data_IF_534698214209
#
_entry.id   IF_534698214209
#
_cell.length_a   1.000
_cell.length_b   1.000
_cell.length_c   1.000
_cell.angle_alpha   90.00
_cell.angle_beta   90.00
_cell.angle_gamma   90.00
#
_symmetry.space_group_name_H-M   'P 1'
#
loop_
_entity.id
_entity.type
_entity.pdbx_description
1 polymer ?
#
# COMPACT_ATOMS: atom_id res chain seq x y z
N UNK A 1 6.32 -48.15 14.01
CA UNK A 1 5.02 -46.91 14.17
C UNK A 1 5.49 -45.99 13.25
N UNK A 2 5.06 -45.69 12.31
CA UNK A 2 5.13 -45.10 11.55
C UNK A 2 3.84 -43.25 11.49
N UNK A 3 3.86 -42.53 12.29
CA UNK A 3 3.01 -41.37 12.08
C UNK A 3 2.77 -40.71 10.64
N UNK A 4 2.21 -40.87 9.87
CA UNK A 4 1.87 -39.59 8.81
C UNK A 4 1.02 -38.27 9.26
N UNK A 5 1.57 -37.24 9.51
CA UNK A 5 0.85 -35.94 9.87
C UNK A 5 0.11 -35.63 8.55
N UNK A 6 -1.03 -35.68 7.93
CA UNK A 6 -2.12 -35.27 7.33
C UNK A 6 -2.03 -33.12 7.94
N UNK A 7 -1.95 -32.98 7.13
CA UNK A 7 -1.40 -31.77 7.40
C UNK A 7 -2.47 -31.01 6.42
N UNK A 8 -3.77 -30.47 6.82
CA UNK A 8 -4.90 -29.82 6.82
C UNK A 8 -4.50 -28.86 5.19
N UNK A 9 -5.56 -28.76 4.08
CA UNK A 9 -5.15 -28.10 3.01
C UNK A 9 -5.51 -26.91 3.25
N UNK A 10 -4.72 -26.21 3.62
CA UNK A 10 -4.46 -24.82 4.33
C UNK A 10 -5.12 -23.74 2.61
N UNK A 11 -6.08 -24.22 3.28
CA UNK A 11 -6.88 -22.88 2.24
C UNK A 11 -6.06 -21.85 1.49
N UNK A 12 -5.03 -21.61 0.51
CA UNK A 12 -4.51 -20.80 -0.57
C UNK A 12 -5.09 -20.94 -1.68
N UNK A 13 -6.12 -20.71 -1.99
CA UNK A 13 -7.02 -19.84 -3.03
C UNK A 13 -7.06 -18.77 -2.63
N UNK A 14 -5.99 -17.97 -3.36
CA UNK A 14 -5.63 -16.83 -4.05
C UNK A 14 -5.34 -17.04 -5.09
N UNK A 15 -6.15 -17.47 -6.33
CA UNK A 15 -5.50 -17.06 -7.63
C UNK A 15 -4.74 -16.21 -7.97
N UNK A 16 -3.63 -16.45 -8.03
CA UNK A 16 -2.40 -15.59 -9.11
C UNK A 16 -3.09 -15.92 -10.52
N UNK A 17 -3.72 -15.31 -11.25
CA UNK A 17 -4.23 -15.28 -12.82
C UNK A 17 -4.47 -13.72 -12.76
N UNK A 18 -4.12 -13.09 -13.39
CA UNK A 18 -4.91 -11.54 -13.76
C UNK A 18 -4.65 -10.42 -13.04
N UNK A 19 -3.56 -9.94 -12.16
CA UNK A 19 -3.65 -8.86 -11.51
C UNK A 19 -2.89 -8.04 -11.68
N UNK A 20 -2.89 -7.14 -12.91
CA UNK A 20 -2.28 -5.53 -12.67
C UNK A 20 -3.29 -4.75 -11.75
N UNK A 21 -2.68 -4.75 -10.76
CA UNK A 21 -3.10 -5.08 -8.92
C UNK A 21 -4.89 -4.31 -9.00
N UNK A 22 -5.25 -4.92 -8.16
CA UNK A 22 -6.53 -3.99 -7.57
C UNK A 22 -6.38 -2.43 -7.52
N UNK A 23 -6.86 -1.50 -8.64
CA UNK A 23 -6.18 0.10 -8.67
C UNK A 23 -7.79 0.56 -7.44
N UNK A 24 -7.33 0.97 -6.30
CA UNK A 24 -7.95 1.51 -5.63
C UNK A 24 -8.63 2.44 -6.04
N UNK A 25 -10.44 2.84 -5.41
CA UNK A 25 -10.98 3.62 -5.95
C UNK A 25 -10.90 4.90 -5.28
N UNK A 26 -9.93 4.72 -3.83
CA UNK A 26 -9.48 6.20 -3.58
C UNK A 26 -8.26 6.05 -2.79
N UNK A 27 -7.25 6.94 -2.82
CA UNK A 27 -6.36 7.07 -1.99
C UNK A 27 -5.81 8.02 -1.23
N UNK A 28 -6.57 8.57 0.11
CA UNK A 28 -6.05 9.73 0.98
C UNK A 28 -4.63 9.37 1.08
N UNK A 29 -3.94 10.74 1.49
CA UNK A 29 -3.03 10.91 1.55
C UNK A 29 -2.13 11.87 2.91
N UNK A 30 -2.18 11.83 3.95
CA UNK A 30 -1.77 12.88 4.61
C UNK A 30 -0.07 13.12 4.22
N UNK A 31 -0.19 14.65 4.16
CA UNK A 31 1.48 14.71 4.12
C UNK A 31 2.00 15.72 4.89
N UNK A 32 2.97 15.75 5.79
CA UNK A 32 3.60 16.44 6.80
C UNK A 32 4.85 16.83 6.02
N UNK A 33 5.22 18.34 5.77
CA UNK A 33 6.44 18.65 5.28
C UNK A 33 7.34 19.22 6.25
N UNK A 34 8.38 18.46 6.85
CA UNK A 34 9.34 19.50 7.80
C UNK A 34 10.40 19.81 6.95
N UNK A 35 11.37 20.97 7.44
CA UNK A 35 12.30 21.05 7.10
C UNK A 35 14.03 19.87 6.50
N UNK A 36 13.37 19.10 7.36
CA UNK A 36 14.56 18.22 7.30
C UNK A 36 13.52 16.68 6.87
N UNK A 37 12.69 16.52 6.58
CA UNK A 37 12.05 15.32 5.83
C UNK A 37 10.89 15.21 5.70
N UNK A 38 10.36 14.50 4.51
CA UNK A 38 8.57 14.59 4.09
C UNK A 38 8.07 13.51 4.84
N UNK A 39 7.10 13.30 5.22
CA UNK A 39 6.53 12.30 6.03
C UNK A 39 5.17 11.91 5.32
N UNK A 40 4.34 11.13 4.91
CA UNK A 40 2.71 10.87 4.36
C UNK A 40 2.75 9.56 4.83
N UNK A 41 1.45 9.71 5.44
CA UNK A 41 0.65 8.40 5.51
C UNK A 41 -0.79 8.46 4.22
N UNK A 42 -0.79 7.24 3.52
CA UNK A 42 -1.96 6.73 2.64
C UNK A 42 -2.78 6.07 4.06
N UNK A 43 -4.01 6.80 3.02
CA UNK A 43 -5.39 5.41 3.34
C UNK A 43 -5.97 4.71 2.03
N UNK A 44 -5.89 3.72 2.24
CA UNK A 44 -6.51 3.20 0.74
C UNK A 44 -8.29 2.95 1.08
N UNK A 45 -9.09 3.57 0.14
CA UNK A 45 -10.60 3.30 0.50
C UNK A 45 -11.12 3.71 1.25
N UNK A 46 -11.92 2.80 2.14
CA UNK A 46 -12.21 2.06 3.74
C UNK A 46 -11.35 1.88 4.39
N UNK A 47 -10.07 1.33 4.28
CA UNK A 47 -8.93 0.13 5.20
C UNK A 47 -8.46 1.03 6.29
N UNK A 48 -7.76 0.94 6.97
CA UNK A 48 -7.33 1.73 7.99
C UNK A 48 -6.14 2.60 7.34
N UNK A 49 -5.75 3.44 8.18
CA UNK A 49 -4.37 4.43 8.02
C UNK A 49 -3.57 3.73 7.77
N UNK A 50 -2.37 3.54 7.28
CA UNK A 50 -1.19 2.97 6.56
C UNK A 50 0.06 3.82 7.46
N UNK A 51 1.09 2.40 7.41
CA UNK A 51 2.19 3.14 8.42
C UNK A 51 2.42 4.33 7.78
N UNK A 52 3.06 5.61 8.54
CA UNK A 52 4.00 6.64 7.84
C UNK A 52 5.01 6.45 7.34
N UNK A 53 5.14 6.64 6.36
CA UNK A 53 6.16 6.47 5.35
C UNK A 53 7.61 8.10 5.53
N UNK A 54 8.33 8.00 5.78
CA UNK A 54 9.21 8.96 5.80
C UNK A 54 10.80 8.92 4.28
N UNK A 55 10.54 10.16 4.17
CA UNK A 55 11.65 10.24 2.90
C UNK A 55 13.12 11.75 3.63
N UNK A 56 13.78 11.79 3.10
CA UNK A 56 14.80 12.38 3.42
C UNK A 56 14.81 13.72 1.61
N UNK A 57 15.12 13.18 0.77
CA UNK A 57 14.75 13.48 -0.03
C UNK A 57 13.87 14.13 -1.16
N UNK A 58 12.92 14.93 -1.32
CA UNK A 58 11.77 15.75 -2.05
C UNK A 58 11.91 14.82 -3.22
N UNK A 59 13.34 14.40 -4.34
CA UNK A 59 12.80 13.61 -5.41
C UNK A 59 12.22 12.18 -5.05
N UNK A 60 12.42 11.47 -3.87
CA UNK A 60 12.31 10.26 -3.23
C UNK A 60 10.31 10.31 -3.00
N UNK A 61 10.09 11.34 -2.42
CA UNK A 61 8.85 12.24 -1.98
C UNK A 61 8.05 12.02 -3.19
N UNK A 62 8.78 12.87 -4.26
CA UNK A 62 7.61 13.09 -5.66
C UNK A 62 7.24 11.26 -6.02
N UNK A 63 8.07 10.61 -5.97
CA UNK A 63 8.46 9.49 -6.95
C UNK A 63 7.29 8.69 -6.46
N UNK A 64 7.29 8.73 -4.95
CA UNK A 64 6.32 8.08 -4.16
C UNK A 64 4.89 8.61 -4.91
N UNK A 65 4.78 9.67 -4.69
CA UNK A 65 2.99 10.43 -4.91
C UNK A 65 2.90 10.12 -6.28
N UNK A 66 3.70 9.90 -7.45
CA UNK A 66 3.50 9.46 -8.60
C UNK A 66 2.83 7.99 -8.57
N UNK A 67 3.52 7.08 -7.86
CA UNK A 67 3.27 5.55 -8.01
C UNK A 67 1.79 5.49 -7.53
N UNK A 68 1.33 7.19 -6.47
CA UNK A 68 -0.39 6.60 -5.83
C UNK A 68 -1.17 6.97 -6.88
N UNK A 69 -0.51 7.76 -8.08
CA UNK A 69 -2.06 7.88 -9.01
C UNK A 69 -1.89 7.19 -9.75
N UNK A 70 -0.76 6.30 -10.07
CA UNK A 70 -0.82 5.15 -11.09
C UNK A 70 -1.97 4.36 -10.39
N UNK A 71 -1.89 4.22 -8.97
CA UNK A 71 -2.33 2.84 -7.94
C UNK A 71 -4.11 3.15 -7.59
N UNK A 72 -4.58 4.54 -7.92
CA UNK A 72 -5.79 5.15 -7.80
C UNK A 72 -6.73 5.76 -8.85
N UNK A 73 -7.79 5.66 -8.89
CA UNK A 73 -9.03 6.36 -9.76
C UNK A 73 -9.11 7.38 -9.17
N UNK A 74 -8.78 7.75 -7.78
CA UNK A 74 -8.62 9.11 -7.04
C UNK A 74 -7.98 9.29 -5.87
N UNK A 75 -7.01 10.48 -5.98
CA UNK A 75 -6.14 10.34 -4.77
C UNK A 75 -6.41 12.02 -4.74
N UNK A 76 -6.92 11.80 -3.29
CA UNK A 76 -6.63 12.86 -2.24
C UNK A 76 -5.59 13.43 -1.28
N UNK A 77 -5.31 15.01 -1.51
CA UNK A 77 -3.96 14.74 -0.37
C UNK A 77 -4.74 16.07 1.13
N UNK A 78 -4.16 16.15 1.59
CA UNK A 78 -4.61 16.30 3.03
C UNK A 78 -4.21 16.95 4.22
#
# INVERSE_FOLDING_TARGET
>A
MNYKLKAAPTAVSKEQNDQKGPKAKRIVIGVDVHLKSYEAARKIDNDSVGVVQRWRSKEEFLLYAEKQLEQAEEVVVV
#
